data_IF_923651589973
#
_entry.id   IF_923651589973
#
_cell.length_a   1.000
_cell.length_b   1.000
_cell.length_c   1.000
_cell.angle_alpha   90.00
_cell.angle_beta   90.00
_cell.angle_gamma   90.00
#
_symmetry.space_group_name_H-M   'P 1'
#
loop_
_entity.id
_entity.type
_entity.pdbx_description
1 polymer ?
#
# COMPACT_ATOMS: atom_id res chain seq x y z
N UNK A 1 6.81 6.08 8.61
CA UNK A 1 6.10 6.21 6.88
C UNK A 1 6.98 4.37 7.01
N UNK A 2 5.98 3.19 6.69
CA UNK A 2 6.06 1.86 7.09
C UNK A 2 6.42 1.45 5.22
N UNK A 3 7.13 1.06 5.21
CA UNK A 3 8.13 0.29 3.86
C UNK A 3 7.25 -1.51 3.84
N UNK A 4 6.53 -1.57 2.73
CA UNK A 4 6.03 -2.87 2.65
C UNK A 4 6.52 -3.60 1.88
N UNK A 5 6.82 -5.09 1.90
CA UNK A 5 7.48 -5.59 1.05
C UNK A 5 6.24 -6.06 -0.08
N UNK A 6 6.87 -5.84 -1.45
CA UNK A 6 6.26 -6.39 -2.80
C UNK A 6 6.92 -6.79 -3.60
N UNK A 7 6.89 -8.02 -3.78
CA UNK A 7 7.52 -9.07 -4.56
C UNK A 7 7.20 -9.38 -5.47
N UNK A 8 5.81 -8.56 -6.20
CA UNK A 8 4.96 -9.32 -7.37
C UNK A 8 5.53 -8.36 -8.60
N UNK A 9 6.68 -7.77 -8.12
CA UNK A 9 6.93 -6.62 -9.65
C UNK A 9 8.79 -6.80 -9.80
N UNK A 10 9.29 -7.67 -8.91
CA UNK A 10 10.42 -7.28 -9.17
C UNK A 10 10.76 -8.03 -6.99
N UNK A 11 11.88 -8.42 -7.69
CA UNK A 11 12.85 -9.11 -5.98
C UNK A 11 13.02 -8.10 -4.93
N UNK A 12 12.77 -8.11 -3.58
CA UNK A 12 13.23 -7.06 -2.63
C UNK A 12 12.56 -5.35 -3.11
N UNK A 13 11.60 -5.74 -3.61
CA UNK A 13 10.50 -4.22 -3.87
C UNK A 13 10.06 -4.15 -2.55
N UNK A 14 9.42 -2.81 -2.64
CA UNK A 14 9.03 -2.33 -1.43
C UNK A 14 7.96 -1.11 -1.76
N UNK A 15 6.57 -1.07 -1.44
CA UNK A 15 5.84 0.00 -1.42
C UNK A 15 5.51 1.04 -0.43
N UNK A 16 5.44 2.02 -0.42
CA UNK A 16 5.60 2.78 0.69
C UNK A 16 4.81 4.45 0.18
N UNK A 17 3.76 5.10 1.07
CA UNK A 17 2.94 6.16 0.62
C UNK A 17 3.56 7.33 1.43
N UNK A 18 4.34 8.66 1.29
CA UNK A 18 4.04 9.59 2.02
C UNK A 18 3.15 10.80 1.20
N UNK A 19 3.09 11.80 1.65
CA UNK A 19 1.95 12.86 1.53
C UNK A 19 2.29 13.12 -0.02
N UNK A 20 2.99 13.22 -0.15
CA UNK A 20 3.80 14.01 -1.98
C UNK A 20 2.71 12.53 -2.90
N UNK A 21 2.92 11.69 -2.46
CA UNK A 21 2.32 10.02 -3.21
C UNK A 21 0.99 10.00 -3.10
N UNK A 22 0.88 10.39 -1.64
CA UNK A 22 -0.98 10.51 -1.45
C UNK A 22 -1.75 11.50 -2.09
N UNK A 23 -1.33 12.39 -2.39
CA UNK A 23 -1.96 13.54 -3.25
C UNK A 23 -1.89 13.01 -4.66
N UNK A 24 -0.69 12.17 -4.99
CA UNK A 24 -0.44 12.10 -6.62
C UNK A 24 -1.52 11.31 -6.82
N UNK A 25 -1.72 10.15 -5.87
CA UNK A 25 -2.67 9.08 -5.69
C UNK A 25 -4.03 9.80 -6.24
N UNK A 26 -4.41 10.77 -4.90
CA UNK A 26 -5.82 11.04 -5.36
C UNK A 26 -6.32 11.74 -6.50
N UNK A 27 -5.22 12.72 -6.82
CA UNK A 27 -5.71 13.12 -7.47
C UNK A 27 -5.39 12.48 -9.43
N UNK A 28 -4.58 11.59 -9.24
CA UNK A 28 -4.71 10.57 -10.34
C UNK A 28 -6.31 9.79 -10.59
N UNK A 29 -6.95 9.27 -9.33
CA UNK A 29 -8.12 8.90 -9.53
C UNK A 29 -9.29 9.45 -8.69
N UNK A 30 -8.98 10.69 -8.30
CA UNK A 30 -10.33 11.67 -8.08
C UNK A 30 -11.21 11.27 -6.89
N UNK A 31 -10.55 10.13 -6.06
CA UNK A 31 -11.09 9.81 -4.86
C UNK A 31 -9.85 10.10 -3.40
N UNK A 32 -10.37 10.36 -2.42
CA UNK A 32 -9.39 10.80 -1.40
C UNK A 32 -8.84 9.59 -1.04
N UNK A 33 -7.47 9.50 -0.29
CA UNK A 33 -6.56 8.02 -0.01
C UNK A 33 -7.78 7.75 0.91
N UNK A 34 -8.67 8.07 2.17
CA UNK A 34 -8.93 7.88 3.44
C UNK A 34 -10.28 7.01 2.57
N UNK A 35 -11.04 7.15 1.65
CA UNK A 35 -12.11 6.33 1.33
C UNK A 35 -11.06 5.23 0.42
N UNK A 36 -10.22 4.87 0.11
CA UNK A 36 -9.69 3.84 -0.50
C UNK A 36 -9.31 2.66 0.60
N UNK A 37 -8.92 3.28 1.95
CA UNK A 37 -9.00 2.57 3.07
C UNK A 37 -9.95 1.47 3.42
N UNK A 38 -11.25 2.46 3.76
CA UNK A 38 -12.70 2.25 4.20
C UNK A 38 -13.04 1.45 3.12
N UNK A 39 -13.11 1.09 2.04
CA UNK A 39 -13.55 0.54 0.91
C UNK A 39 -13.12 -0.56 0.05
N UNK A 40 -11.84 -0.89 0.76
CA UNK A 40 -11.26 -1.42 -0.34
C UNK A 40 -10.72 -0.91 -1.64
N UNK A 41 -9.69 -0.82 -2.41
CA UNK A 41 -9.40 -0.32 -3.72
C UNK A 41 -10.17 -0.99 -4.73
N UNK A 42 -10.53 -1.00 -5.61
CA UNK A 42 -10.84 -1.27 -6.60
C UNK A 42 -9.71 -1.52 -7.82
N UNK A 43 -9.72 -1.89 -9.00
CA UNK A 43 -8.73 -2.26 -9.94
C UNK A 43 -8.21 -0.67 -10.28
N UNK A 44 -8.64 -0.02 -10.45
CA UNK A 44 -8.09 1.79 -11.09
C UNK A 44 -7.21 2.18 -10.16
N UNK A 45 -7.67 2.11 -8.89
CA UNK A 45 -6.69 2.62 -7.26
C UNK A 45 -5.91 1.62 -7.51
N UNK A 46 -5.96 0.26 -7.61
CA UNK A 46 -4.83 -0.69 -7.17
C UNK A 46 -3.95 -0.13 -7.95
N UNK A 47 -4.07 -0.03 -9.83
CA UNK A 47 -3.32 -0.09 -11.02
C UNK A 47 -1.81 1.28 -11.04
N UNK A 48 -3.40 2.46 -10.35
CA UNK A 48 -2.47 3.84 -9.83
C UNK A 48 -1.54 3.64 -8.45
N UNK A 49 -1.70 3.07 -7.39
CA UNK A 49 -1.47 2.76 -6.24
C UNK A 49 0.12 2.07 -6.11
N UNK A 50 0.10 0.83 -7.26
CA UNK A 50 0.96 0.58 -7.90
C UNK A 50 2.27 1.44 -8.20
N UNK A 51 1.79 2.19 -9.50
CA UNK A 51 2.65 2.72 -10.57
C UNK A 51 3.13 4.41 -9.46
N UNK A 52 2.20 4.42 -8.45
CA UNK A 52 2.92 5.69 -7.55
C UNK A 52 3.73 5.32 -6.80
N UNK A 53 3.37 3.96 -6.14
CA UNK A 53 3.87 3.64 -4.39
C UNK A 53 5.43 2.99 -4.90
N UNK A 54 5.28 2.68 -5.98
CA UNK A 54 6.42 1.77 -6.56
C UNK A 54 7.55 2.19 -7.60
N UNK A 55 7.40 3.72 -7.74
CA UNK A 55 7.68 4.77 -9.08
C UNK A 55 9.63 4.91 -7.54
N UNK A 56 9.67 5.10 -6.79
CA UNK A 56 11.05 4.59 -6.68
C UNK A 56 11.95 3.77 -6.92
N UNK A 57 11.36 2.35 -7.10
CA UNK A 57 11.97 1.03 -7.16
C UNK A 57 12.00 0.97 -9.01
N UNK A 58 11.11 1.37 -9.47
CA UNK A 58 10.61 1.35 -10.76
C UNK A 58 9.81 2.51 -11.43
N UNK A 59 9.40 3.05 -12.46
CA UNK A 59 8.82 3.76 -13.02
C UNK A 59 8.12 3.31 -14.07
N UNK A 60 7.02 2.55 -13.49
CA UNK A 60 5.97 2.13 -14.49
C UNK A 60 4.39 2.71 -14.63
N UNK A 61 4.16 2.54 -15.69
CA UNK A 61 3.18 2.97 -16.30
C UNK A 61 1.85 2.43 -15.31
N UNK A 62 0.11 2.72 -15.31
CA UNK A 62 -0.44 1.53 -14.48
C UNK A 62 -1.01 0.77 -15.83
N UNK A 63 -0.83 0.90 -16.61
CA UNK A 63 -1.00 -0.29 -17.91
C UNK A 63 -0.19 -0.89 -18.08
N UNK A 64 1.24 -0.90 -17.80
CA UNK A 64 2.06 -1.91 -17.55
C UNK A 64 1.69 -2.73 -15.96
N UNK A 65 1.91 -2.46 -15.02
CA UNK A 65 0.92 -2.83 -14.05
C UNK A 65 -0.23 -3.96 -14.15
N UNK A 66 -1.46 -3.21 -15.14
CA UNK A 66 -2.50 -4.09 -15.61
C UNK A 66 -2.00 -5.35 -16.02
N UNK A 67 -1.05 -5.52 -17.16
CA UNK A 67 -0.62 -6.92 -17.90
C UNK A 67 0.15 -7.10 -16.81
N UNK A 68 0.85 -6.91 -15.99
CA UNK A 68 1.59 -7.68 -14.77
C UNK A 68 0.54 -8.62 -14.19
N UNK A 69 -0.06 -7.75 -14.01
CA UNK A 69 -1.47 -8.23 -12.62
C UNK A 69 -2.19 -9.41 -13.71
N UNK A 70 -2.42 -9.10 -15.26
CA UNK A 70 -2.99 -10.03 -15.58
C UNK A 70 -2.47 -11.65 -15.32
N UNK A 71 -0.65 -11.84 -16.04
CA UNK A 71 0.30 -12.92 -15.64
C UNK A 71 -0.27 -13.13 -14.07
N UNK A 72 0.01 -12.23 -13.06
CA UNK A 72 -0.14 -12.93 -11.43
C UNK A 72 -1.09 -13.55 -11.17
N UNK A 73 -2.44 -13.37 -12.10
CA UNK A 73 -3.92 -13.88 -11.62
C UNK A 73 -3.99 -15.08 -12.51
N UNK A 74 -2.75 -15.64 -13.45
CA UNK A 74 -2.55 -16.67 -14.25
C UNK A 74 -2.06 -17.79 -13.13
N UNK A 75 -0.82 -16.98 -12.98
CA UNK A 75 0.05 -17.46 -11.84
C UNK A 75 -0.36 -18.03 -10.23
N UNK A 76 -1.43 -17.49 -10.07
CA UNK A 76 -2.62 -17.85 -9.15
C UNK A 76 -2.37 -17.09 -7.89
N UNK A 77 -1.71 -16.08 -8.30
CA UNK A 77 -1.54 -14.64 -7.25
C UNK A 77 -3.48 -14.12 -7.43
N UNK A 78 -3.78 -13.86 -5.86
CA UNK A 78 -5.07 -13.29 -6.25
C UNK A 78 -5.09 -11.79 -5.62
N UNK A 79 -5.91 -11.34 -6.47
CA UNK A 79 -6.33 -9.92 -5.94
C UNK A 79 -6.30 -9.01 -4.62
N UNK A 80 -6.82 -10.06 -3.81
CA UNK A 80 -6.68 -9.65 -2.10
C UNK A 80 -5.39 -9.87 -1.64
N UNK A 81 -4.41 -10.18 -1.98
CA UNK A 81 -3.20 -10.34 -1.94
C UNK A 81 -2.50 -9.01 -2.34
N UNK A 82 -2.78 -8.58 -3.48
CA UNK A 82 -2.61 -7.51 -3.88
C UNK A 82 -2.90 -6.41 -3.70
N UNK A 83 -4.30 -6.08 -2.98
CA UNK A 83 -4.84 -5.07 -2.62
C UNK A 83 -4.50 -4.66 -0.98
N UNK A 84 -4.45 -6.26 -0.24
CA UNK A 84 -3.63 -5.86 1.03
C UNK A 84 -2.57 -5.32 0.88
N UNK A 85 -1.51 -5.80 0.17
CA UNK A 85 0.29 -5.23 0.18
C UNK A 85 -0.13 -3.32 0.08
N UNK A 86 -1.17 -3.62 -1.03
CA UNK A 86 -1.59 -1.36 -0.73
C UNK A 86 -2.18 -1.09 0.34
N UNK A 87 -2.94 -1.34 0.77
CA UNK A 87 -3.93 -1.81 1.97
C UNK A 87 -2.93 -1.19 3.09
N UNK A 88 -2.44 -2.02 3.60
CA UNK A 88 -1.51 -2.25 4.59
C UNK A 88 -0.22 -1.09 4.45
N UNK A 89 0.47 -0.64 2.94
CA UNK A 89 0.90 0.77 2.66
C UNK A 89 0.46 2.35 2.83
N UNK A 90 -0.90 1.94 2.55
CA UNK A 90 -2.09 3.48 2.62
C UNK A 90 -1.99 3.47 4.25
N UNK A 91 -2.06 2.13 5.29
CA UNK A 91 -2.55 2.77 6.57
C UNK A 91 -0.97 3.05 7.16
N UNK A 92 0.13 2.25 6.50
CA UNK A 92 1.49 2.72 6.85
C UNK A 92 2.41 3.69 6.73
N UNK A 93 1.43 4.92 6.21
CA UNK A 93 1.74 6.07 5.69
C UNK A 93 1.06 7.14 7.42
N UNK A 94 0.53 6.97 7.77
CA UNK A 94 -0.07 6.80 9.06
C UNK A 94 -0.96 8.04 8.76
N UNK A 95 -1.64 7.88 7.94
CA UNK A 95 -2.63 9.07 7.01
C UNK A 95 -4.09 8.41 8.33
N UNK A 96 -4.10 7.63 8.82
CA UNK A 96 -5.21 7.02 9.39
C UNK A 96 -5.17 7.55 11.24
N UNK A 97 -3.95 7.62 11.51
CA UNK A 97 -3.22 7.68 12.56
C UNK A 97 -2.58 6.40 13.62
N UNK A 98 -2.69 6.11 14.63
CA UNK A 98 -2.00 5.47 15.53
C UNK A 98 -3.06 4.28 15.79
N UNK A 99 -4.24 3.99 15.74
CA UNK A 99 -4.98 2.82 16.02
C UNK A 99 -5.50 2.16 14.96
N UNK A 100 -5.52 2.70 13.52
CA UNK A 100 -5.49 2.04 12.31
C UNK A 100 -4.31 1.11 12.21
N UNK A 101 -2.87 1.65 12.44
CA UNK A 101 -2.04 1.31 12.31
C UNK A 101 -1.43 0.08 12.83
N UNK A 102 -1.83 0.29 14.26
CA UNK A 102 -1.85 -1.11 15.47
C UNK A 102 -2.95 -1.98 14.92
N UNK A 103 -3.72 -1.79 14.54
CA UNK A 103 -4.64 -2.55 13.77
C UNK A 103 -4.16 -4.09 12.65
N UNK A 104 -3.20 -2.63 11.24
CA UNK A 104 -2.97 -3.42 10.32
C UNK A 104 -1.41 -4.28 10.81
N UNK A 105 -1.06 -3.96 11.77
CA UNK A 105 0.47 -4.09 12.37
C UNK A 105 0.57 -4.98 13.75
N UNK A 106 -0.46 -5.88 14.13
CA UNK A 106 -0.67 -6.10 15.34
C UNK A 106 0.60 -6.60 16.24
N UNK A 107 1.60 -7.19 15.20
CA UNK A 107 2.60 -7.38 15.72
C UNK A 107 3.89 -6.30 16.40
N UNK A 108 3.82 -5.25 15.53
CA UNK A 108 4.39 -3.64 16.11
C UNK A 108 3.89 -3.30 17.10
N UNK A 109 2.60 -3.32 17.37
CA UNK A 109 1.53 -2.82 18.26
C UNK A 109 2.36 -3.35 20.02
N UNK A 110 2.97 -4.32 19.99
CA UNK A 110 2.93 -5.01 21.39
C UNK A 110 4.24 -4.83 21.58
N UNK A 111 4.93 -4.44 20.85
CA UNK A 111 6.33 -3.41 21.48
C UNK A 111 6.10 -2.41 21.61
N UNK A 112 5.42 -1.46 21.30
CA UNK A 112 4.90 -0.14 21.33
C UNK A 112 4.67 0.42 22.62
N UNK A 113 3.72 -0.51 23.25
CA UNK A 113 2.97 -0.52 24.63
C UNK A 113 4.04 -0.70 25.48
N UNK A 114 4.92 -1.38 25.90
CA UNK A 114 6.49 -1.78 26.62
C UNK A 114 7.06 -0.88 26.78
N UNK A 115 6.90 0.24 26.26
CA UNK A 115 8.54 1.20 25.96
C UNK A 115 7.34 2.35 26.66
N UNK A 116 6.14 3.03 27.17
CA UNK A 116 5.47 3.87 27.56
C UNK A 116 5.70 3.38 29.43
N UNK A 117 6.05 2.18 29.53
CA UNK A 117 5.71 1.60 30.96
C UNK A 117 6.66 2.01 32.26
N UNK A 118 8.03 3.05 31.13
CA UNK A 118 9.33 3.39 32.15
C UNK A 118 9.52 5.20 32.02
N UNK A 119 8.74 5.63 32.62
CA UNK A 119 8.72 7.28 33.26
C UNK A 119 8.43 7.64 34.38
#
# INVERSE_FOLDING_TARGET
MKKIECNYFGQGQYIYFNISRLAQLEQAIGVKAMELITTVPGLTELLHAFSIGLAHEQRQTPNWYANRIDELLEEGVTFDELSTVVLKALIGSGLLGKKAYAMAFPDEAVESDNEEVKN
#
